data_IF_839077684263
#
_entry.id   IF_839077684263
#
_cell.length_a   1.000
_cell.length_b   1.000
_cell.length_c   1.000
_cell.angle_alpha   90.00
_cell.angle_beta   90.00
_cell.angle_gamma   90.00
#
_symmetry.space_group_name_H-M   'P 1'
#
loop_
_entity.id
_entity.type
_entity.pdbx_description
1 polymer ?
#
# COMPACT_ATOMS: atom_id res chain seq x y z
N UNK A 1 -14.59 27.34 -1.82
CA UNK A 1 -13.53 26.12 -1.96
C UNK A 1 -12.84 26.33 0.01
N UNK A 2 -12.85 25.19 0.47
CA UNK A 2 -12.69 25.40 2.05
C UNK A 2 -10.94 25.94 1.98
N UNK A 3 -10.51 26.99 2.86
CA UNK A 3 -9.33 27.06 3.29
C UNK A 3 -8.05 26.32 3.15
N UNK A 4 -8.64 25.13 3.95
CA UNK A 4 -7.56 24.18 3.64
C UNK A 4 -6.96 23.41 2.32
N UNK A 5 -8.33 23.48 1.60
CA UNK A 5 -7.65 23.19 0.04
C UNK A 5 -6.92 24.51 -0.86
N UNK A 6 -7.52 25.55 -0.69
CA UNK A 6 -7.08 26.81 -1.48
C UNK A 6 -5.45 26.92 -1.08
N UNK A 7 -5.18 26.84 0.55
CA UNK A 7 -4.06 27.19 1.04
C UNK A 7 -2.94 25.70 0.45
N UNK A 8 -3.92 24.58 0.39
CA UNK A 8 -2.76 23.32 -0.17
C UNK A 8 -2.65 23.39 -1.49
N UNK A 9 -3.60 24.03 -2.43
CA UNK A 9 -3.16 24.61 -3.85
C UNK A 9 -1.98 25.16 -4.11
N UNK A 10 -2.39 26.47 -3.29
CA UNK A 10 -0.92 27.43 -3.30
C UNK A 10 0.44 26.95 -2.69
N UNK A 11 0.20 25.78 -1.60
CA UNK A 11 2.16 25.53 -1.65
C UNK A 11 2.05 24.46 -2.86
N UNK A 12 1.37 23.61 -3.61
CA UNK A 12 1.53 23.08 -4.23
C UNK A 12 2.29 23.41 -5.66
N UNK A 13 1.66 25.02 -6.06
CA UNK A 13 2.29 25.67 -6.91
C UNK A 13 3.30 26.04 -6.52
N UNK A 14 3.57 26.42 -5.35
CA UNK A 14 4.97 27.38 -4.56
C UNK A 14 6.08 26.30 -4.74
N UNK A 15 5.70 24.94 -4.40
CA UNK A 15 6.44 23.93 -4.45
C UNK A 15 6.77 23.36 -5.95
N UNK A 16 6.16 23.32 -6.82
CA UNK A 16 6.71 23.50 -8.22
C UNK A 16 7.47 24.40 -8.93
N UNK A 17 7.43 26.04 -8.31
CA UNK A 17 8.07 26.95 -8.60
C UNK A 17 9.62 26.94 -8.32
N UNK A 18 10.13 25.52 -7.56
CA UNK A 18 11.39 25.50 -6.78
C UNK A 18 12.47 25.25 -8.50
N UNK A 19 12.32 24.09 -9.11
CA UNK A 19 13.47 23.78 -9.72
C UNK A 19 12.82 22.90 -10.73
N UNK A 20 12.61 23.24 -11.87
CA UNK A 20 12.29 22.03 -12.77
C UNK A 20 13.25 20.79 -12.68
N UNK A 21 14.23 20.62 -12.42
CA UNK A 21 15.05 19.13 -12.95
C UNK A 21 14.36 18.53 -11.23
N UNK A 22 13.63 19.51 -10.22
CA UNK A 22 12.77 17.97 -8.99
C UNK A 22 11.98 18.23 -9.61
N UNK A 23 11.57 17.65 -10.74
CA UNK A 23 10.23 16.77 -11.13
C UNK A 23 10.68 15.63 -11.67
N UNK A 24 11.75 15.29 -12.29
CA UNK A 24 12.26 14.09 -12.33
C UNK A 24 12.87 13.20 -11.17
N UNK A 25 13.79 14.29 -10.41
CA UNK A 25 13.79 13.58 -9.01
C UNK A 25 12.51 12.85 -8.38
N UNK A 26 11.60 13.77 -7.77
CA UNK A 26 10.54 13.34 -7.31
C UNK A 26 9.15 12.39 -8.00
N UNK A 27 9.22 12.18 -9.54
CA UNK A 27 9.10 10.78 -10.34
C UNK A 27 10.04 9.67 -9.83
N UNK A 28 11.70 9.66 -10.10
CA UNK A 28 12.23 8.68 -9.55
C UNK A 28 11.84 8.23 -7.91
N UNK A 29 11.20 9.33 -6.78
CA UNK A 29 10.97 8.92 -5.84
C UNK A 29 10.21 8.33 -5.77
N UNK A 30 8.68 8.95 -6.79
CA UNK A 30 7.28 8.32 -6.21
C UNK A 30 7.48 6.48 -6.57
N UNK A 31 8.24 6.52 -7.37
CA UNK A 31 8.38 5.07 -7.82
C UNK A 31 8.30 3.74 -6.53
N UNK A 32 9.10 4.16 -5.16
CA UNK A 32 9.24 3.35 -4.43
C UNK A 32 8.10 3.34 -3.61
N UNK A 33 6.95 3.92 -3.55
CA UNK A 33 5.65 4.07 -3.41
C UNK A 33 4.39 3.15 -4.53
N UNK A 34 4.53 3.02 -5.78
CA UNK A 34 3.82 2.56 -6.96
C UNK A 34 3.61 0.78 -6.54
N UNK A 35 3.38 0.44 -7.41
CA UNK A 35 2.55 -0.88 -7.14
C UNK A 35 3.70 -2.15 -8.16
N UNK A 36 4.19 -1.03 -8.85
CA UNK A 36 5.22 -1.77 -10.23
C UNK A 36 6.35 -2.07 -9.22
N UNK A 37 6.85 -1.29 -8.37
CA UNK A 37 8.12 -1.86 -7.59
C UNK A 37 7.88 -3.04 -6.57
N UNK A 38 6.80 -2.69 -6.02
CA UNK A 38 6.78 -3.95 -5.02
C UNK A 38 6.39 -5.36 -5.94
N UNK A 39 5.69 -5.01 -6.91
CA UNK A 39 5.45 -6.40 -7.76
C UNK A 39 7.22 -6.84 -8.22
N UNK A 40 7.94 -6.32 -8.51
CA UNK A 40 9.23 -6.50 -8.76
C UNK A 40 10.05 -7.18 -7.58
N UNK A 41 9.72 -6.73 -6.31
CA UNK A 41 10.49 -6.44 -5.11
C UNK A 41 10.20 -7.54 -4.26
N UNK A 42 8.88 -7.61 -4.45
CA UNK A 42 8.22 -9.18 -3.69
C UNK A 42 8.93 -10.33 -3.82
N UNK A 43 9.26 -10.70 -5.62
CA UNK A 43 9.81 -12.12 -5.79
C UNK A 43 10.93 -12.13 -5.31
N UNK A 44 11.81 -11.27 -4.62
CA UNK A 44 13.29 -10.93 -4.11
C UNK A 44 13.19 -11.32 -2.68
N UNK A 45 12.02 -10.49 -2.39
CA UNK A 45 11.94 -10.97 -0.96
C UNK A 45 11.42 -12.54 -0.90
N UNK A 46 10.99 -13.58 -1.59
CA UNK A 46 10.28 -14.94 -1.49
C UNK A 46 11.26 -15.55 -1.97
N UNK A 47 12.27 -15.51 -2.29
CA UNK A 47 12.87 -16.00 -3.59
C UNK A 47 14.20 -16.02 -2.60
N UNK A 48 14.49 -14.81 -2.65
CA UNK A 48 16.00 -14.38 -2.00
C UNK A 48 16.61 -14.22 -0.54
N UNK A 49 14.96 -14.08 0.07
CA UNK A 49 15.42 -13.72 1.47
C UNK A 49 14.87 -15.12 2.40
N UNK A 50 13.55 -14.92 2.12
CA UNK A 50 12.93 -15.79 3.27
C UNK A 50 11.19 -15.69 2.91
N UNK A 51 10.79 -16.84 2.57
CA UNK A 51 9.62 -17.36 1.83
C UNK A 51 8.69 -16.77 2.69
N UNK A 52 8.33 -17.35 3.86
CA UNK A 52 7.46 -17.22 4.58
C UNK A 52 7.11 -15.32 5.02
N UNK A 53 8.16 -14.67 5.20
CA UNK A 53 8.40 -13.62 5.60
C UNK A 53 7.71 -12.45 3.66
N UNK A 54 8.63 -13.04 3.12
CA UNK A 54 8.11 -12.54 1.82
C UNK A 54 6.06 -12.57 1.59
N UNK A 55 6.15 -13.88 1.93
CA UNK A 55 4.38 -14.35 1.64
C UNK A 55 3.52 -13.36 2.36
N UNK A 56 3.63 -13.09 3.98
CA UNK A 56 3.27 -12.35 5.09
C UNK A 56 3.02 -10.77 4.78
N UNK A 57 4.70 -10.26 3.90
CA UNK A 57 4.49 -8.85 3.61
C UNK A 57 3.14 -8.74 2.21
N UNK A 58 3.16 -9.62 1.15
CA UNK A 58 2.51 -10.05 0.25
C UNK A 58 0.94 -9.67 0.59
N UNK A 59 0.63 -10.69 1.58
CA UNK A 59 -0.36 -10.78 1.93
C UNK A 59 -1.14 -9.31 2.35
N UNK A 60 -0.40 -8.94 3.46
CA UNK A 60 -0.10 -7.69 3.72
C UNK A 60 -0.48 -6.44 3.25
N UNK A 61 0.04 -6.47 2.24
CA UNK A 61 -0.04 -4.83 1.06
C UNK A 61 -1.06 -5.50 0.31
N UNK A 62 -1.64 -6.50 0.00
CA UNK A 62 -3.09 -6.76 -0.79
C UNK A 62 -3.98 -6.04 0.19
N UNK A 63 -4.28 -6.77 1.07
CA UNK A 63 -5.30 -6.17 2.41
C UNK A 63 -5.42 -5.00 2.42
N UNK A 64 -4.20 -4.51 2.85
CA UNK A 64 -4.01 -3.17 2.88
C UNK A 64 -4.28 -1.99 1.88
N UNK A 65 -3.95 -2.68 0.45
CA UNK A 65 -4.25 -2.05 -0.77
C UNK A 65 -5.75 -1.90 -0.94
N UNK A 66 -6.47 -3.28 -0.23
CA UNK A 66 -7.91 -3.34 -0.87
C UNK A 66 -8.68 -2.25 0.45
N UNK A 67 -8.34 -2.18 1.46
CA UNK A 67 -8.65 -1.52 2.70
C UNK A 67 -8.57 0.22 2.02
N UNK A 68 -7.33 0.53 1.41
CA UNK A 68 -7.66 1.91 0.54
C UNK A 68 -8.02 2.61 -0.30
N UNK A 69 -8.64 1.10 -1.80
CA UNK A 69 -9.62 1.66 -2.37
C UNK A 69 -10.73 1.61 -1.78
N UNK A 70 -11.17 0.45 -0.55
CA UNK A 70 -12.70 1.38 -0.15
C UNK A 70 -12.52 2.28 0.45
N UNK A 71 -11.38 2.76 1.17
CA UNK A 71 -11.50 4.27 1.77
C UNK A 71 -11.62 5.46 1.02
N UNK A 72 -11.05 4.98 -0.50
CA UNK A 72 -10.64 5.98 -1.43
C UNK A 72 -12.64 6.40 -2.14
N UNK A 73 -13.76 4.82 -2.05
CA UNK A 73 -14.83 4.93 -2.47
C UNK A 73 -15.55 5.34 -1.88
N UNK A 74 -15.01 5.58 -0.32
CA UNK A 74 -16.05 6.15 0.67
C UNK A 74 -15.49 7.85 0.80
N UNK A 75 -14.75 7.82 0.60
CA UNK A 75 -14.26 9.64 0.87
C UNK A 75 -15.09 10.50 -0.53
N UNK A 76 -14.25 9.82 -1.40
CA UNK A 76 -14.47 10.38 -2.61
C UNK A 76 -14.11 11.96 -2.74
N UNK A 77 -12.71 12.05 -2.23
CA UNK A 77 -12.19 13.53 -2.06
C UNK A 77 -11.10 13.60 -3.47
N UNK A 78 -11.98 15.16 -4.09
CA UNK A 78 -10.73 15.59 -5.56
C UNK A 78 -9.36 15.20 -4.87
N UNK A 79 -8.93 15.83 -6.07
CA UNK A 79 -7.48 15.78 -5.87
C UNK A 79 -7.03 17.71 -6.43
N UNK A 80 -5.66 17.76 -6.16
CA UNK A 80 -5.48 18.64 -6.77
C UNK A 80 -5.66 19.16 -8.06
N UNK A 81 -5.32 18.30 -8.74
CA UNK A 81 -5.92 18.20 -10.71
C UNK A 81 -6.81 18.53 -10.73
N UNK A 82 -8.26 18.29 -9.99
CA UNK A 82 -9.41 18.39 -10.29
C UNK A 82 -9.76 20.01 -10.21
N UNK A 83 -9.18 20.80 -9.37
CA UNK A 83 -9.20 22.42 -8.80
C UNK A 83 -8.00 22.86 -10.15
N UNK A 84 -7.35 22.75 -10.87
CA UNK A 84 -6.06 23.45 -11.15
C UNK A 84 -5.56 22.20 -12.03
N UNK A 85 -5.62 21.97 -12.93
CA UNK A 85 -4.93 20.80 -14.09
C UNK A 85 -3.16 21.22 -14.12
N UNK A 86 -3.12 22.57 -14.22
CA UNK A 86 -1.96 22.76 -14.35
C UNK A 86 -1.03 22.25 -12.88
N UNK A 87 -1.31 21.85 -12.30
CA UNK A 87 -0.27 21.57 -11.13
C UNK A 87 -0.76 19.96 -10.98
N UNK A 88 -1.38 19.74 -12.15
CA UNK A 88 -0.64 17.68 -11.99
C UNK A 88 0.02 17.61 -12.84
N UNK A 89 1.27 16.87 -12.03
CA UNK A 89 3.02 17.09 -12.88
C UNK A 89 2.63 15.28 -12.84
N UNK A 90 2.01 14.60 -12.46
CA UNK A 90 2.30 12.89 -12.82
C UNK A 90 0.43 12.30 -12.81
N UNK A 91 0.35 11.39 -13.75
CA UNK A 91 -1.40 10.55 -14.07
C UNK A 91 -1.51 10.42 -12.84
N UNK A 92 -2.89 10.18 -12.30
CA UNK A 92 -3.48 9.47 -11.29
C UNK A 92 -4.90 9.13 -11.59
N UNK A 93 -5.21 7.99 -11.13
CA UNK A 93 -6.73 7.31 -11.76
C UNK A 93 -7.65 7.29 -9.95
N UNK A 94 -9.15 7.69 -9.73
CA UNK A 94 -9.85 7.80 -8.96
C UNK A 94 -9.61 8.89 -7.74
N UNK A 95 -9.73 8.39 -6.74
CA UNK A 95 -10.04 9.79 -5.87
C UNK A 95 -8.72 9.93 -4.78
N UNK A 96 -8.77 10.97 -4.17
CA UNK A 96 -7.36 11.48 -3.26
C UNK A 96 -7.33 11.18 -2.13
N UNK A 97 -7.84 11.09 -1.37
CA UNK A 97 -7.96 10.72 0.46
C UNK A 97 -8.48 8.57 0.56
N UNK A 98 -7.67 8.09 1.03
CA UNK A 98 -6.51 8.17 1.55
C UNK A 98 -4.83 8.35 0.80
N UNK A 99 -4.03 8.76 0.78
CA UNK A 99 -2.85 8.25 -0.34
C UNK A 99 -2.37 7.16 -0.14
N UNK A 100 -2.82 6.12 -1.38
CA UNK A 100 -2.31 4.73 -1.10
C UNK A 100 -0.83 4.52 -1.36
N UNK A 101 0.23 5.64 -2.03
CA UNK A 101 1.95 5.58 -1.81
C UNK A 101 2.47 5.92 -0.25
N UNK A 102 1.75 6.50 0.34
CA UNK A 102 2.01 6.88 1.25
C UNK A 102 1.43 5.99 2.21
N UNK A 103 0.28 5.10 2.51
CA UNK A 103 -0.47 3.70 2.83
C UNK A 103 0.79 2.76 2.92
N UNK A 104 1.48 2.43 1.78
CA UNK A 104 2.11 1.17 1.17
C UNK A 104 3.88 2.05 1.56
N UNK A 105 4.35 2.77 1.85
CA UNK A 105 5.31 2.57 1.93
C UNK A 105 5.67 2.28 3.81
N UNK A 106 4.50 2.82 4.44
CA UNK A 106 4.57 2.40 6.15
C UNK A 106 4.25 1.06 5.77
N UNK A 107 3.62 0.30 5.35
CA UNK A 107 2.66 -0.89 5.29
C UNK A 107 3.62 -2.19 4.97
N UNK A 108 4.35 -1.70 3.42
CA UNK A 108 5.60 -2.67 3.16
C UNK A 108 7.07 -2.70 3.93
N UNK A 109 7.68 -1.56 4.13
CA UNK A 109 8.73 -1.34 4.84
C UNK A 109 8.73 -1.35 6.29
N UNK A 110 7.51 -0.71 6.76
CA UNK A 110 6.94 -1.34 8.32
C UNK A 110 7.27 -2.89 8.77
N UNK A 111 6.41 -3.78 7.65
CA UNK A 111 6.49 -5.00 7.96
C UNK A 111 7.25 -5.44 7.86
N UNK A 112 8.66 -4.71 6.66
CA UNK A 112 9.96 -5.55 6.77
C UNK A 112 10.69 -5.03 7.94
N UNK A 113 10.97 -3.77 8.92
CA UNK A 113 11.06 -3.46 9.72
C UNK A 113 11.23 -4.11 10.89
N UNK A 114 9.49 -4.33 10.97
CA UNK A 114 9.20 -5.47 12.13
C UNK A 114 9.72 -7.00 12.29
N UNK A 115 9.76 -7.43 10.94
CA UNK A 115 10.09 -8.97 10.68
C UNK A 115 12.01 -9.00 11.09
N UNK A 116 12.73 -7.79 10.71
CA UNK A 116 14.49 -7.89 10.57
C UNK A 116 14.39 -7.54 12.26
N UNK A 117 13.30 -7.04 13.03
CA UNK A 117 13.46 -6.32 14.61
C UNK A 117 15.12 -5.46 14.55
N UNK A 118 15.59 -4.42 13.19
CA UNK A 118 16.52 -3.91 13.24
C UNK A 118 16.26 -2.33 13.53
N UNK A 119 16.71 -1.33 14.37
CA UNK A 119 16.19 -0.40 14.58
C UNK A 119 16.46 0.62 13.21
N UNK A 120 17.54 0.73 12.70
CA UNK A 120 17.79 1.60 11.54
C UNK A 120 16.86 1.24 10.47
N UNK A 121 16.06 0.03 10.22
CA UNK A 121 14.93 -0.19 9.06
C UNK A 121 13.92 1.06 9.66
N UNK A 122 13.07 1.09 10.94
CA UNK A 122 12.75 2.18 11.41
C UNK A 122 12.61 3.44 10.57
N UNK A 123 14.37 4.10 10.89
CA UNK A 123 14.58 4.99 10.58
C UNK A 123 14.91 5.13 8.95
N UNK A 124 14.72 4.11 8.01
CA UNK A 124 14.26 3.96 6.79
C UNK A 124 13.27 3.90 6.55
N UNK A 125 12.44 3.65 7.30
CA UNK A 125 11.13 3.40 6.90
C UNK A 125 10.19 5.09 7.05
N UNK A 126 10.77 5.92 8.10
CA UNK A 126 10.49 7.45 8.11
C UNK A 126 11.20 8.41 7.37
N UNK A 127 12.66 7.88 7.32
CA UNK A 127 12.73 8.30 5.40
C UNK A 127 11.85 8.64 4.20
N UNK A 128 11.96 7.29 4.42
CA UNK A 128 11.00 7.00 3.13
C UNK A 128 9.70 7.69 2.74
N UNK A 129 9.00 7.43 4.23
CA UNK A 129 7.68 8.32 4.38
C UNK A 129 7.46 9.68 3.46
N UNK A 130 8.35 10.25 4.34
CA UNK A 130 8.47 12.03 4.17
C UNK A 130 9.28 11.81 2.61
N UNK A 131 9.96 11.03 2.04
CA UNK A 131 10.41 11.48 0.25
C UNK A 131 9.59 10.68 -0.58
N UNK A 132 8.52 9.71 -0.22
CA UNK A 132 7.58 9.26 -0.91
C UNK A 132 6.68 10.06 -0.88
N UNK A 133 5.70 10.72 0.44
CA UNK A 133 4.54 11.27 0.79
C UNK A 133 5.11 12.96 0.11
N UNK A 134 5.82 13.76 0.25
CA UNK A 134 6.64 14.63 -0.24
C UNK A 134 6.78 14.48 -1.47
N UNK A 135 7.15 13.36 -2.36
CA UNK A 135 6.91 13.46 -3.75
C UNK A 135 5.25 13.74 -4.36
N UNK A 136 4.60 12.92 -3.54
CA UNK A 136 3.15 13.25 -4.04
C UNK A 136 2.31 14.63 -3.61
N UNK A 137 3.08 15.52 -2.83
CA UNK A 137 2.12 16.82 -2.81
C UNK A 137 3.22 17.23 -3.71
N UNK A 138 4.57 17.37 -4.02
CA UNK A 138 5.10 17.92 -4.87
C UNK A 138 4.31 17.97 -6.50
N UNK A 139 4.18 16.02 -6.49
CA UNK A 139 3.74 16.14 -8.21
C UNK A 139 2.25 16.68 -8.32
N UNK A 140 1.34 17.67 -7.10
CA UNK A 140 0.22 17.78 -7.46
C UNK A 140 -0.79 16.66 -7.58
N UNK A 141 -0.63 15.37 -6.99
CA UNK A 141 -1.77 14.47 -7.25
C UNK A 141 -2.26 13.95 -6.12
N UNK A 142 -1.74 14.57 -4.76
CA UNK A 142 -2.48 14.24 -3.50
C UNK A 142 -2.24 15.91 -2.98
N UNK A 143 -3.17 16.15 -1.70
CA UNK A 143 -2.79 16.82 -0.54
C UNK A 143 -2.50 17.07 0.73
N UNK A 144 -1.95 17.28 1.67
CA UNK A 144 -1.37 17.20 2.78
C UNK A 144 -2.20 15.98 3.60
N UNK A 145 -3.42 16.57 3.61
CA UNK A 145 -4.20 15.59 4.14
C UNK A 145 -4.47 13.90 3.74
N UNK A 146 -3.84 14.01 2.34
CA UNK A 146 -4.23 12.64 1.89
C UNK A 146 -3.20 12.10 2.48
N UNK A 147 -2.18 12.65 2.23
CA UNK A 147 -0.87 12.08 2.89
C UNK A 147 -0.92 11.21 4.41
N UNK A 148 -1.16 12.36 5.26
CA UNK A 148 -1.04 12.25 6.55
C UNK A 148 -2.13 10.87 6.57
N UNK A 149 -3.39 11.04 6.39
CA UNK A 149 -4.39 9.61 5.99
C UNK A 149 -3.74 8.68 5.77
N UNK A 150 -3.41 8.26 4.90
CA UNK A 150 -2.16 7.45 4.61
C UNK A 150 -1.46 6.49 5.57
N UNK A 151 -0.55 7.78 5.63
CA UNK A 151 0.51 7.28 7.07
C UNK A 151 -0.61 6.84 7.79
N UNK A 152 -1.28 7.23 8.79
CA UNK A 152 -2.33 7.10 9.65
C UNK A 152 -2.83 5.51 9.99
N UNK A 153 -3.24 5.37 8.31
CA UNK A 153 -4.11 3.92 8.23
C UNK A 153 -2.96 3.22 7.34
N UNK A 154 -1.78 3.68 7.63
CA UNK A 154 -1.03 2.26 7.12
C UNK A 154 -0.30 1.72 8.85
N UNK A 155 0.13 2.95 9.33
CA UNK A 155 0.39 2.82 10.48
C UNK A 155 -0.61 1.89 11.37
N UNK A 156 -2.12 2.24 11.45
CA UNK A 156 -2.89 1.52 12.46
C UNK A 156 -3.36 0.27 11.68
N UNK A 157 -3.01 -0.14 10.49
CA UNK A 157 -3.17 -1.67 9.82
C UNK A 157 -1.80 -2.26 10.15
N UNK A 158 -0.32 -1.73 9.85
CA UNK A 158 0.97 -2.23 10.71
C UNK A 158 0.62 -2.49 11.78
N UNK A 159 0.31 -1.78 12.90
CA UNK A 159 -0.22 -2.43 14.27
C UNK A 159 -0.73 -4.03 14.40
N UNK A 160 -2.16 -3.58 13.73
CA UNK A 160 -3.26 -4.30 13.71
C UNK A 160 -3.09 -5.70 13.24
N UNK A 161 -2.20 -5.24 12.32
CA UNK A 161 -1.72 -6.65 11.55
C UNK A 161 -0.44 -7.57 12.43
N UNK A 162 0.64 -6.58 12.83
CA UNK A 162 1.74 -7.20 13.91
C UNK A 162 0.57 -8.31 14.95
N UNK A 163 -0.75 -7.43 15.38
CA UNK A 163 -1.09 -8.38 16.62
C UNK A 163 -1.87 -9.18 16.35
N UNK A 164 -2.19 -9.01 15.20
CA UNK A 164 -3.07 -10.44 14.88
C UNK A 164 -2.56 -11.48 14.00
N UNK A 165 -1.39 -11.51 13.48
CA UNK A 165 -0.86 -12.28 12.53
C UNK A 165 -0.60 -13.46 13.35
N UNK A 166 0.11 -13.50 14.46
CA UNK A 166 0.64 -14.73 15.08
C UNK A 166 -0.90 -15.63 15.26
N UNK A 167 -1.57 -15.30 15.92
CA UNK A 167 -3.36 -15.88 15.84
C UNK A 167 -4.18 -16.50 15.11
N UNK A 168 -4.47 -15.87 13.98
CA UNK A 168 -4.37 -15.88 12.31
C UNK A 168 -3.49 -17.31 12.39
N UNK A 169 -1.77 -17.14 12.09
CA UNK A 169 -1.22 -18.30 11.70
C UNK A 169 -1.37 -19.36 11.99
N UNK A 170 -1.60 -19.23 13.45
CA UNK A 170 -2.18 -20.30 14.24
C UNK A 170 -3.55 -21.14 14.08
N UNK A 171 -3.83 -20.16 14.22
CA UNK A 171 -5.51 -20.56 13.58
C UNK A 171 -5.65 -21.46 12.60
N UNK A 172 -5.15 -20.72 11.18
CA UNK A 172 -5.11 -21.16 10.02
C UNK A 172 -4.02 -22.88 10.04
N UNK A 173 -2.90 -22.81 10.63
CA UNK A 173 -2.30 -24.31 11.02
C UNK A 173 -2.97 -25.26 11.42
N UNK A 174 -3.80 -24.76 12.51
CA UNK A 174 -4.43 -26.02 13.02
C UNK A 174 -5.35 -26.23 12.40
N UNK A 175 -6.12 -25.98 11.30
CA UNK A 175 -7.07 -26.45 10.12
C UNK A 175 -6.79 -27.45 9.14
N UNK A 176 -7.97 -28.11 8.48
CA UNK A 176 -7.44 -28.81 7.31
C UNK A 176 -7.46 -28.05 5.96
N UNK A 177 -6.07 -28.85 5.24
CA UNK A 177 -5.98 -27.89 4.01
C UNK A 177 -7.23 -27.40 3.26
N UNK A 178 -8.50 -28.05 3.46
CA UNK A 178 -9.80 -28.00 2.73
C UNK A 178 -10.20 -26.01 3.05
N UNK A 179 -10.34 -25.86 4.16
CA UNK A 179 -10.50 -24.74 5.17
C UNK A 179 -9.53 -23.93 4.80
N UNK A 180 -8.19 -23.67 4.56
CA UNK A 180 -7.34 -23.25 4.30
C UNK A 180 -7.29 -23.06 2.92
N UNK A 181 -7.46 -23.62 1.92
CA UNK A 181 -8.37 -23.67 0.18
C UNK A 181 -9.35 -22.39 0.45
N UNK A 182 -10.19 -23.27 1.09
CA UNK A 182 -11.88 -22.21 1.42
C UNK A 182 -11.46 -20.97 1.22
N UNK A 183 -11.29 -20.28 2.90
CA UNK A 183 -10.75 -19.20 3.15
C UNK A 183 -9.88 -17.93 2.06
N UNK A 184 -8.49 -19.15 1.99
CA UNK A 184 -7.61 -18.25 0.99
C UNK A 184 -8.62 -18.24 -0.22
N UNK A 185 -9.21 -18.67 -0.65
CA UNK A 185 -10.22 -18.41 -2.00
C UNK A 185 -11.76 -17.55 -2.09
N UNK A 186 -11.92 -17.98 -1.27
CA UNK A 186 -13.07 -17.77 -0.38
C UNK A 186 -13.80 -16.63 -0.30
N UNK A 187 -13.11 -15.68 0.93
CA UNK A 187 -12.77 -14.40 1.22
C UNK A 187 -12.41 -13.50 0.23
N UNK A 188 -11.47 -13.68 -0.52
CA UNK A 188 -11.24 -12.65 -1.67
C UNK A 188 -12.09 -12.47 -3.03
N UNK A 189 -12.69 -14.15 -2.83
CA UNK A 189 -13.81 -13.87 -4.08
C UNK A 189 -15.24 -13.04 -3.08
N UNK A 190 -15.44 -13.39 -1.81
CA UNK A 190 -16.43 -12.62 -1.22
C UNK A 190 -16.60 -11.35 -1.42
N UNK A 191 -14.92 -10.63 -1.19
CA UNK A 191 -14.85 -9.08 -0.95
C UNK A 191 -14.55 -8.35 -2.74
N UNK A 192 -14.17 -9.13 -3.85
CA UNK A 192 -14.35 -9.37 -4.90
C UNK A 192 -16.01 -9.00 -5.45
N UNK A 193 -17.08 -10.11 -5.10
CA UNK A 193 -18.57 -9.86 -5.03
C UNK A 193 -18.84 -8.24 -4.60
N UNK A 194 -18.34 -7.92 -3.56
CA UNK A 194 -19.40 -6.77 -2.90
C UNK A 194 -18.69 -5.30 -3.60
N UNK A 195 -17.27 -5.57 -4.28
CA UNK A 195 -16.70 -4.22 -4.92
C UNK A 195 -16.51 -4.48 -5.81
N UNK A 196 -17.26 -5.21 -7.20
CA UNK A 196 -16.49 -5.54 -8.67
C UNK A 196 -16.31 -4.57 -9.62
N UNK A 197 -14.61 -4.69 -9.66
CA UNK A 197 -13.52 -3.72 -10.75
C UNK A 197 -12.43 -4.52 -10.88
N UNK A 198 -12.09 -3.55 -12.17
CA UNK A 198 -10.60 -4.39 -12.58
C UNK A 198 -9.56 -4.51 -11.21
N UNK A 199 -9.31 -3.77 -10.69
CA UNK A 199 -8.30 -3.62 -9.55
C UNK A 199 -8.55 -4.12 -8.84
N UNK A 200 -9.36 -4.17 -8.06
CA UNK A 200 -9.67 -5.56 -7.11
C UNK A 200 -10.20 -6.85 -7.81
N UNK A 201 -10.87 -7.25 -9.03
CA UNK A 201 -10.58 -8.30 -9.34
C UNK A 201 -9.04 -9.27 -9.34
N UNK A 202 -7.76 -8.17 -10.39
CA UNK A 202 -6.13 -8.50 -9.80
C UNK A 202 -6.05 -8.65 -8.73
N UNK A 203 -6.42 -7.74 -7.57
CA UNK A 203 -5.88 -7.75 -6.38
C UNK A 203 -6.43 -8.73 -5.54
N UNK A 204 -7.55 -9.62 -5.60
CA UNK A 204 -8.00 -10.54 -5.21
C UNK A 204 -7.88 -11.68 -5.77
N UNK A 205 -7.64 -11.62 -7.25
CA UNK A 205 -7.01 -13.08 -7.91
C UNK A 205 -5.65 -13.29 -7.26
N UNK A 206 -4.71 -12.38 -6.67
CA UNK A 206 -3.43 -12.73 -6.50
C UNK A 206 -3.16 -12.88 -5.12
N UNK A 207 -4.48 -12.46 -4.01
CA UNK A 207 -4.60 -12.69 -2.89
C UNK A 207 -4.56 -14.11 -2.30
N UNK A 208 -5.98 -14.77 -3.10
CA UNK A 208 -6.53 -16.14 -3.61
C UNK A 208 -4.95 -16.59 -3.94
N UNK A 209 -4.84 -16.74 -5.13
CA UNK A 209 -3.47 -17.77 -5.68
C UNK A 209 -2.23 -17.41 -4.62
N UNK A 210 -2.02 -16.51 -3.88
CA UNK A 210 -1.36 -16.14 -2.67
C UNK A 210 -1.64 -17.35 -1.45
N UNK A 211 -3.04 -16.79 -1.21
CA UNK A 211 -3.37 -17.76 0.36
C UNK A 211 -3.53 -19.05 -0.39
N UNK A 212 -3.75 -19.64 -1.33
CA UNK A 212 -4.28 -21.05 -1.17
C UNK A 212 -2.39 -21.63 -1.68
N UNK A 213 -1.72 -20.62 -2.41
CA UNK A 213 -0.77 -21.37 -2.94
C UNK A 213 0.63 -21.55 -1.35
N UNK A 214 0.15 -20.86 -0.41
CA UNK A 214 1.17 -21.18 1.16
C UNK A 214 0.68 -21.98 1.76
N UNK A 215 -1.18 -22.11 1.27
CA UNK A 215 -1.68 -22.95 2.16
C UNK A 215 -1.19 -24.82 1.86
N UNK A 216 -0.95 -24.87 0.21
CA UNK A 216 -0.14 -26.33 -0.12
C UNK A 216 1.08 -25.98 0.26
N UNK A 217 1.86 -25.25 0.05
CA UNK A 217 3.17 -25.01 0.33
C UNK A 217 3.30 -25.51 1.80
N UNK A 218 3.09 -25.08 2.56
CA UNK A 218 3.02 -25.53 3.99
C UNK A 218 2.76 -27.55 4.17
N UNK A 219 1.97 -27.72 3.33
CA UNK A 219 1.40 -29.37 3.64
C UNK A 219 2.14 -30.37 2.96
N UNK A 220 3.27 -29.39 1.52
CA UNK A 220 3.33 -30.36 0.73
C UNK A 220 5.26 -30.24 0.62
N UNK A 221 5.68 -28.94 1.11
CA UNK A 221 7.20 -28.15 0.92
C UNK A 221 7.93 -28.53 2.54
N UNK A 222 8.66 -29.34 3.21
CA UNK A 222 9.43 -29.21 4.33
C UNK A 222 10.07 -27.94 4.40
N UNK A 223 9.64 -26.87 4.87
CA UNK A 223 10.75 -25.87 5.31
C UNK A 223 10.42 -25.97 7.40
#
# INVERSE_FOLDING_TARGET
>A
MDALISWSLELIAALQQIHPALHVLFQGFTFLGQPQFYLLFLPALLWCVDVRMGARVGVFLLLSSQLNTALKELFQQPRPGDFDPRLQLAWFEGYGLPSGHAQLVVVFWGAIAAWARRLWLWILVAGLMFVVGFSRLFLGVHFPQDILAGWAIGGLSLILYLAAQPGLERRLAEMDLRWQIVLGAGVPLGLFVTSPGKSVAMAMGALSGASVGLALQRRYLPF
#
